data_IF_221897149685
#
_entry.id   IF_221897149685
#
_cell.length_a   1.000
_cell.length_b   1.000
_cell.length_c   1.000
_cell.angle_alpha   90.00
_cell.angle_beta   90.00
_cell.angle_gamma   90.00
#
_symmetry.space_group_name_H-M   'P 1'
#
loop_
_entity.id
_entity.type
_entity.pdbx_description
1 polymer ?
#
# COMPACT_ATOMS: atom_id res chain seq x y z
N UNK A 1 8.85 4.61 19.40
CA UNK A 1 7.59 4.42 17.59
C UNK A 1 8.15 3.45 17.21
N UNK A 2 7.09 2.66 16.94
CA UNK A 2 7.35 1.39 16.03
C UNK A 2 7.19 1.84 15.16
N UNK A 3 7.46 0.87 13.83
CA UNK A 3 6.68 1.04 12.21
C UNK A 3 6.91 -0.25 11.81
N UNK A 4 5.84 -0.45 11.01
CA UNK A 4 5.70 -1.46 10.74
C UNK A 4 5.80 -1.14 9.19
N UNK A 5 6.60 -2.00 8.32
CA UNK A 5 6.49 -2.16 6.81
C UNK A 5 6.09 -3.47 5.96
N UNK A 6 4.84 -2.99 5.07
CA UNK A 6 3.86 -4.10 4.97
C UNK A 6 4.12 -3.99 3.01
N UNK A 7 4.51 -5.17 2.81
CA UNK A 7 5.53 -5.26 1.13
C UNK A 7 3.96 -6.09 0.45
N UNK A 8 3.49 -5.14 -0.46
CA UNK A 8 2.01 -5.66 -1.42
C UNK A 8 2.84 -5.98 -2.62
N UNK A 9 3.10 -6.76 -3.34
CA UNK A 9 3.39 -7.51 -4.71
C UNK A 9 2.19 -7.36 -5.28
N UNK A 10 2.29 -6.64 -6.46
CA UNK A 10 1.09 -5.94 -7.88
C UNK A 10 1.94 -6.21 -8.81
N UNK A 11 1.36 -7.01 -9.51
CA UNK A 11 1.41 -7.54 -10.88
C UNK A 11 0.32 -7.69 -11.97
N UNK A 12 -0.19 -7.26 -12.80
CA UNK A 12 -1.33 -6.89 -13.60
C UNK A 12 -2.66 -7.28 -13.02
N UNK A 13 -2.34 -6.48 -11.50
CA UNK A 13 -3.42 -6.76 -10.38
C UNK A 13 -4.31 -5.02 -10.82
N UNK A 14 -4.81 -4.50 -11.52
CA UNK A 14 -5.07 -3.27 -11.85
C UNK A 14 -6.57 -3.22 -10.63
N UNK A 15 -6.91 -4.42 -11.08
CA UNK A 15 -8.83 -4.83 -10.43
C UNK A 15 -9.01 -4.91 -9.07
N UNK A 16 -7.60 -5.83 -8.68
CA UNK A 16 -7.53 -6.36 -7.39
C UNK A 16 -7.47 -5.31 -6.45
N UNK A 17 -5.94 -4.74 -6.63
CA UNK A 17 -4.84 -4.22 -5.25
C UNK A 17 -5.83 -2.91 -4.62
N UNK A 18 -6.88 -2.19 -5.54
CA UNK A 18 -7.57 -1.43 -4.63
C UNK A 18 -8.41 -2.14 -3.45
N UNK A 19 -9.15 -3.26 -3.80
CA UNK A 19 -9.77 -4.04 -3.12
C UNK A 19 -8.77 -4.58 -1.68
N UNK A 20 -7.49 -4.47 -2.17
CA UNK A 20 -6.47 -5.41 -1.21
C UNK A 20 -6.41 -3.78 -0.21
N UNK A 21 -6.04 -2.66 -0.73
CA UNK A 21 -5.85 -1.23 -0.14
C UNK A 21 -6.23 -1.34 0.92
N UNK A 22 -7.93 -0.89 0.45
CA UNK A 22 -9.07 -0.83 1.88
C UNK A 22 -9.29 -1.95 2.63
N UNK A 23 -8.66 -3.54 2.44
CA UNK A 23 -8.32 -4.48 3.32
C UNK A 23 -7.41 -4.09 4.63
N UNK A 24 -5.85 -3.49 4.18
CA UNK A 24 -5.08 -3.44 4.54
C UNK A 24 -4.90 -2.01 5.36
N UNK A 25 -6.65 -1.11 4.58
CA UNK A 25 -6.59 -0.05 5.89
C UNK A 25 -6.74 -0.41 7.02
N UNK A 26 -7.81 -1.00 6.67
CA UNK A 26 -8.90 -1.71 8.07
C UNK A 26 -7.92 -2.19 9.31
N UNK A 27 -7.19 -3.04 8.53
CA UNK A 27 -6.16 -3.41 9.81
C UNK A 27 -5.58 -2.85 10.01
N UNK A 28 -4.51 -1.95 9.37
CA UNK A 28 -3.73 -0.61 10.22
C UNK A 28 -4.85 -0.17 10.78
N UNK A 29 -5.86 0.26 11.06
CA UNK A 29 -6.74 1.34 11.86
C UNK A 29 -6.83 0.33 12.79
N UNK A 30 -6.97 -0.84 12.79
CA UNK A 30 -7.33 -1.65 14.15
C UNK A 30 -6.04 -1.66 14.86
N UNK A 31 -4.87 -2.27 14.14
CA UNK A 31 -4.06 -1.75 15.07
C UNK A 31 -3.22 -0.87 15.90
N UNK A 32 -3.82 0.66 14.97
CA UNK A 32 -3.48 1.66 15.68
C UNK A 32 -4.15 2.14 16.73
N UNK A 33 -5.94 1.60 16.89
CA UNK A 33 -6.50 1.96 18.08
C UNK A 33 -6.07 0.84 19.28
N UNK A 34 -5.37 0.33 18.87
CA UNK A 34 -4.34 -0.96 20.00
C UNK A 34 -3.22 -0.06 20.07
N UNK A 35 -2.65 0.15 19.68
CA UNK A 35 -1.02 0.74 19.67
C UNK A 35 -0.87 2.36 18.81
N UNK A 36 -1.46 3.41 19.38
CA UNK A 36 -1.05 4.52 18.74
C UNK A 36 -0.31 5.09 18.48
N UNK A 37 0.65 4.44 19.01
CA UNK A 37 2.36 5.25 18.54
C UNK A 37 2.95 3.92 17.59
N UNK A 38 2.50 3.35 16.82
CA UNK A 38 2.59 2.70 15.49
C UNK A 38 2.54 3.24 14.15
N UNK A 39 3.33 3.63 13.33
CA UNK A 39 3.46 3.87 12.23
C UNK A 39 3.49 3.12 11.39
N UNK A 40 3.09 3.36 10.28
CA UNK A 40 2.94 2.13 8.64
C UNK A 40 3.95 2.72 8.20
N UNK A 41 4.01 2.05 6.73
CA UNK A 41 4.59 1.98 5.59
C UNK A 41 4.02 0.90 4.21
N UNK A 42 3.56 1.50 3.42
CA UNK A 42 2.76 0.29 2.20
C UNK A 42 4.12 0.26 1.55
N UNK A 43 4.87 -0.45 0.88
CA UNK A 43 5.20 -0.70 0.03
C UNK A 43 4.97 -1.37 -1.19
N UNK A 44 4.72 -1.28 -2.20
CA UNK A 44 3.89 -1.92 -3.17
C UNK A 44 4.74 -1.88 -4.45
N UNK A 45 5.16 -3.55 -4.58
CA UNK A 45 6.18 -3.75 -5.52
C UNK A 45 5.65 -4.28 -7.06
N UNK A 46 5.97 -3.23 -8.29
CA UNK A 46 5.31 -3.44 -9.31
C UNK A 46 6.23 -3.85 -10.09
N UNK A 47 6.15 -5.84 -10.21
CA UNK A 47 7.02 -5.78 -10.76
C UNK A 47 6.67 -6.67 -12.74
N UNK A 48 6.79 -5.70 -13.01
CA UNK A 48 7.04 -5.57 -15.22
C UNK A 48 5.11 -5.48 -15.12
N UNK A 49 4.37 -4.62 -14.18
CA UNK A 49 3.03 -4.43 -14.80
C UNK A 49 2.82 -3.48 -15.87
N UNK A 50 2.20 -4.04 -17.03
CA UNK A 50 1.90 -3.29 -18.28
C UNK A 50 0.52 -2.45 -18.17
N UNK A 51 -0.72 -2.78 -17.16
CA UNK A 51 -1.94 -2.44 -16.90
C UNK A 51 -1.82 -0.52 -16.23
N UNK A 52 -2.52 -0.20 -15.69
CA UNK A 52 -2.72 0.97 -15.10
C UNK A 52 -2.63 1.10 -13.73
N UNK A 53 -1.60 -0.25 -13.23
CA UNK A 53 -1.41 0.02 -12.07
C UNK A 53 -0.47 0.88 -11.50
N UNK A 54 0.50 0.97 -12.07
CA UNK A 54 1.28 1.55 -11.89
C UNK A 54 1.02 3.19 -11.67
N UNK A 55 0.21 4.01 -12.64
CA UNK A 55 -0.48 5.13 -12.36
C UNK A 55 -1.24 5.60 -11.14
N UNK A 56 -1.81 4.59 -10.96
CA UNK A 56 -3.12 4.36 -9.84
C UNK A 56 -1.76 4.23 -8.68
N UNK A 57 -1.25 3.61 -8.56
CA UNK A 57 -0.05 3.71 -7.55
C UNK A 57 0.88 5.20 -7.50
N UNK A 58 1.00 5.42 -8.39
CA UNK A 58 1.34 7.07 -8.15
C UNK A 58 0.44 7.77 -7.54
N UNK A 59 -1.37 8.03 -7.95
CA UNK A 59 -1.59 9.01 -7.43
C UNK A 59 -2.28 8.22 -5.75
N UNK A 60 -1.97 7.37 -5.21
CA UNK A 60 -2.29 6.50 -3.79
C UNK A 60 -0.98 7.37 -3.22
N UNK A 61 0.42 6.86 -3.66
CA UNK A 61 1.34 7.37 -3.27
C UNK A 61 1.03 8.83 -3.06
N UNK A 62 0.21 9.92 -3.76
CA UNK A 62 0.50 11.04 -3.61
C UNK A 62 -0.31 11.31 -2.32
N UNK A 63 -2.01 10.70 -2.35
CA UNK A 63 -2.50 10.80 -1.10
C UNK A 63 -2.38 10.91 -0.05
N UNK A 64 -1.48 9.60 -0.26
CA UNK A 64 -1.21 8.71 1.22
C UNK A 64 0.42 8.96 1.45
N UNK A 65 1.00 9.80 2.60
CA UNK A 65 2.54 9.80 2.59
C UNK A 65 2.82 8.27 3.43
N UNK A 66 2.10 7.12 3.79
CA UNK A 66 2.47 6.01 3.99
C UNK A 66 2.66 4.86 3.09
N UNK A 67 2.31 5.58 1.95
CA UNK A 67 2.72 4.49 0.35
C UNK A 67 3.64 5.07 -0.06
N UNK A 68 4.59 3.71 -0.91
CA UNK A 68 5.80 3.76 -1.21
C UNK A 68 5.16 2.94 -2.78
N UNK A 69 6.40 2.61 -3.86
CA UNK A 69 6.35 2.03 -4.63
C UNK A 69 7.42 2.03 -5.04
N UNK A 70 7.76 0.40 -5.87
CA UNK A 70 8.63 0.25 -6.52
C UNK A 70 8.49 -0.55 -7.89
N UNK A 71 9.07 0.08 -9.01
CA UNK A 71 8.58 -0.33 -10.55
C UNK A 71 9.81 -0.70 -11.09
N UNK A 72 9.91 -2.19 -11.63
CA UNK A 72 10.62 -2.95 -12.35
C UNK A 72 10.25 -3.03 -13.30
#
# INVERSE_FOLDING_TARGET
MKKISIGVPCYNEQEVWPLLYIEIQKVMQQIQEEHPDTGFELLFINDGSRDGTLAKLRELARGDERVRYISF
#
